data_IF_000484023101
#
_entry.id   IF_000484023101
#
_cell.length_a   1.000
_cell.length_b   1.000
_cell.length_c   1.000
_cell.angle_alpha   90.00
_cell.angle_beta   90.00
_cell.angle_gamma   90.00
#
_symmetry.space_group_name_H-M   'P 1'
#
loop_
_entity.id
_entity.type
_entity.pdbx_description
1 polymer ?
#
# COMPACT_ATOMS: atom_id res chain seq x y z
N UNK A 1 23.56 8.32 80.31
CA UNK A 1 24.60 7.92 79.00
C UNK A 1 24.19 6.95 78.27
N UNK A 2 24.03 5.11 79.21
CA UNK A 2 23.17 4.29 78.18
C UNK A 2 21.83 4.87 77.46
N UNK A 3 20.86 5.38 77.87
CA UNK A 3 19.92 6.00 77.63
C UNK A 3 20.59 7.25 76.39
N UNK A 4 21.33 7.84 76.42
CA UNK A 4 21.64 8.45 74.91
C UNK A 4 22.34 7.90 73.71
N UNK A 5 22.96 7.27 74.26
CA UNK A 5 23.78 6.68 73.27
C UNK A 5 22.58 5.52 72.33
N UNK A 6 21.50 5.10 73.41
CA UNK A 6 20.24 4.37 72.49
C UNK A 6 19.23 5.49 71.50
N UNK A 7 19.43 6.81 71.97
CA UNK A 7 18.43 7.41 71.20
C UNK A 7 19.35 7.29 70.20
N UNK A 8 20.53 7.58 70.24
CA UNK A 8 21.29 7.85 69.32
C UNK A 8 21.47 7.04 67.86
N UNK A 9 21.67 5.15 68.59
CA UNK A 9 21.30 4.78 67.67
C UNK A 9 19.79 4.08 66.59
N UNK A 10 19.03 4.78 67.65
CA UNK A 10 17.33 4.76 66.41
C UNK A 10 17.74 5.85 65.64
N UNK A 11 18.34 6.86 66.56
CA UNK A 11 18.23 8.08 65.19
C UNK A 11 18.80 8.00 63.92
N UNK A 12 20.05 6.86 64.58
CA UNK A 12 20.96 6.78 63.34
C UNK A 12 20.21 5.99 61.96
N UNK A 13 19.99 5.04 62.85
CA UNK A 13 19.12 4.04 61.90
C UNK A 13 17.98 4.08 61.42
N UNK A 14 17.58 5.60 61.74
CA UNK A 14 16.34 5.96 61.00
C UNK A 14 16.52 6.69 60.11
N UNK A 15 17.54 7.73 59.93
CA UNK A 15 18.33 8.19 59.14
C UNK A 15 18.54 7.27 57.38
N UNK A 16 19.47 6.36 58.37
CA UNK A 16 19.83 5.23 57.26
C UNK A 16 18.83 4.50 56.56
N UNK A 17 17.73 4.66 57.09
CA UNK A 17 16.39 3.92 56.65
C UNK A 17 15.27 4.50 55.75
N UNK A 18 15.46 6.29 56.01
CA UNK A 18 15.08 7.26 54.94
C UNK A 18 16.55 7.37 53.82
N UNK A 19 17.50 6.97 53.82
CA UNK A 19 18.28 7.30 52.71
C UNK A 19 18.26 6.00 52.12
N UNK A 20 17.98 4.51 52.75
CA UNK A 20 17.42 4.11 51.81
C UNK A 20 16.24 4.12 51.20
N UNK A 21 15.06 4.47 51.47
CA UNK A 21 14.07 4.78 51.14
C UNK A 21 13.95 6.23 49.68
N UNK A 22 14.71 7.16 49.96
CA UNK A 22 15.44 7.89 48.91
C UNK A 22 16.33 7.29 47.65
N UNK A 23 16.80 6.37 47.85
CA UNK A 23 17.62 5.43 47.11
C UNK A 23 16.73 4.78 46.34
N UNK A 24 15.35 3.80 46.95
CA UNK A 24 14.89 2.95 46.68
C UNK A 24 13.98 3.65 45.68
N UNK A 25 13.83 5.24 46.01
CA UNK A 25 12.66 5.87 44.61
C UNK A 25 13.58 6.07 43.40
N UNK A 26 14.74 6.56 43.77
CA UNK A 26 15.90 6.82 42.78
C UNK A 26 16.05 5.95 41.68
N UNK A 27 16.08 4.82 42.30
CA UNK A 27 16.31 3.54 41.57
C UNK A 27 15.16 2.93 40.95
N UNK A 28 14.66 3.69 40.12
CA UNK A 28 13.47 3.73 39.40
C UNK A 28 12.96 1.97 38.14
N UNK A 29 12.04 1.41 39.06
CA UNK A 29 11.59 0.30 38.49
C UNK A 29 10.16 -0.44 39.35
N UNK A 30 10.99 -0.86 40.61
CA UNK A 30 10.41 -1.57 40.82
C UNK A 30 9.84 -1.93 42.46
N UNK A 31 10.37 -0.75 43.35
CA UNK A 31 9.70 -0.60 44.70
C UNK A 31 8.63 0.53 45.21
N UNK A 32 8.11 1.42 43.79
CA UNK A 32 7.63 2.17 43.59
C UNK A 32 6.26 1.92 44.13
N UNK A 33 5.23 0.84 43.86
CA UNK A 33 4.13 0.16 44.03
C UNK A 33 3.94 0.15 45.53
N UNK A 34 5.10 -0.74 46.29
CA UNK A 34 4.49 -0.66 47.98
C UNK A 34 4.84 0.40 48.50
N UNK A 35 5.78 0.95 48.15
CA UNK A 35 5.97 2.40 48.89
C UNK A 35 4.58 3.32 48.91
N UNK A 36 4.22 3.28 47.71
CA UNK A 36 3.22 3.94 47.71
C UNK A 36 1.98 3.74 48.10
N UNK A 37 1.84 2.26 48.04
CA UNK A 37 -0.03 1.88 48.53
C UNK A 37 0.54 1.52 49.90
N UNK A 38 1.86 1.51 50.82
CA UNK A 38 2.05 1.96 52.16
C UNK A 38 1.66 3.61 52.63
N UNK A 39 1.87 4.45 51.82
CA UNK A 39 1.40 5.98 51.85
C UNK A 39 -0.12 6.39 51.39
N UNK A 40 -0.57 5.56 50.40
CA UNK A 40 -1.99 5.96 49.97
C UNK A 40 -2.74 5.84 51.10
N UNK A 41 -2.62 4.67 51.81
CA UNK A 41 -3.56 3.81 53.21
C UNK A 41 -3.86 5.12 54.22
N UNK A 42 -3.28 6.44 54.17
CA UNK A 42 -3.19 7.00 55.42
C UNK A 42 -3.68 8.00 55.63
N UNK A 43 -4.54 8.44 56.87
CA UNK A 43 -5.58 9.39 57.10
C UNK A 43 -5.05 11.05 57.14
N UNK A 44 -4.54 11.81 55.71
CA UNK A 44 -4.40 12.61 56.01
C UNK A 44 -4.34 13.83 56.88
N UNK A 45 -5.38 14.11 57.74
CA UNK A 45 -5.57 15.11 58.52
C UNK A 45 -5.30 14.52 59.58
N UNK A 46 -5.02 13.33 60.37
CA UNK A 46 -4.05 13.17 61.23
C UNK A 46 -2.74 13.71 61.32
N UNK A 47 -2.20 12.98 59.93
CA UNK A 47 -1.06 12.99 60.21
C UNK A 47 -0.26 14.29 59.84
N UNK A 48 -1.44 15.38 59.50
CA UNK A 48 -1.15 16.97 59.49
C UNK A 48 -0.48 17.65 61.31
N UNK A 49 -1.11 16.73 61.73
CA UNK A 49 -1.42 17.32 63.08
C UNK A 49 0.09 16.50 64.37
N UNK A 50 -0.18 15.22 63.68
CA UNK A 50 1.48 14.54 64.34
C UNK A 50 1.88 15.06 63.66
N UNK A 51 2.52 15.73 62.56
CA UNK A 51 3.77 16.17 61.85
C UNK A 51 4.16 18.07 62.76
N UNK A 52 2.64 18.93 62.88
CA UNK A 52 3.34 19.85 63.32
C UNK A 52 3.36 19.68 65.00
N UNK A 53 3.05 18.55 65.62
CA UNK A 53 3.36 18.31 66.93
C UNK A 53 4.86 17.97 67.56
N UNK A 54 5.49 17.12 66.12
CA UNK A 54 6.61 16.29 65.55
C UNK A 54 7.67 18.00 65.62
N UNK A 55 7.51 18.63 64.80
CA UNK A 55 8.15 19.80 64.54
C UNK A 55 8.15 21.14 65.53
N UNK A 56 7.11 21.40 66.54
CA UNK A 56 6.90 21.64 68.05
C UNK A 56 7.82 21.23 68.96
N UNK A 57 7.96 19.75 68.74
CA UNK A 57 8.83 19.11 70.12
C UNK A 57 10.38 19.32 69.05
N UNK A 58 10.59 19.06 68.06
CA UNK A 58 11.71 19.95 67.62
C UNK A 58 12.36 20.98 67.81
N UNK A 59 11.49 21.61 67.71
CA UNK A 59 11.81 23.71 67.99
C UNK A 59 12.18 23.87 69.55
N UNK A 60 11.37 23.21 70.42
CA UNK A 60 11.92 22.85 72.16
C UNK A 60 13.47 22.61 72.07
N UNK A 61 13.84 21.36 71.29
CA UNK A 61 14.91 20.29 71.86
C UNK A 61 16.45 21.41 71.27
N UNK A 62 16.28 21.97 70.07
CA UNK A 62 16.79 22.77 69.14
C UNK A 62 16.74 24.40 70.43
N UNK A 63 15.23 25.08 70.54
CA UNK A 63 15.66 26.19 71.46
C UNK A 63 16.31 25.43 72.64
N UNK A 64 16.30 24.27 73.42
CA UNK A 64 16.98 24.08 74.61
C UNK A 64 18.57 23.98 74.57
N UNK A 65 19.08 23.51 72.94
CA UNK A 65 20.22 23.08 72.61
C UNK A 65 20.98 24.76 72.27
N UNK A 66 20.09 25.64 72.18
CA UNK A 66 20.90 26.68 71.95
C UNK A 66 21.07 27.95 73.06
N UNK A 67 19.84 27.18 74.15
CA UNK A 67 19.93 28.17 75.09
C UNK A 67 21.18 27.18 75.79
N UNK A 68 21.52 26.18 76.31
CA UNK A 68 22.35 25.85 76.80
C UNK A 68 23.68 26.36 75.82
N UNK A 69 23.79 26.15 74.82
CA UNK A 69 25.20 26.90 74.19
C UNK A 69 25.24 27.59 74.40
N UNK A 70 24.55 28.68 74.45
CA UNK A 70 23.94 30.56 74.85
C UNK A 70 24.85 30.75 76.30
N UNK A 71 24.03 30.06 77.21
CA UNK A 71 24.50 30.00 78.34
C UNK A 71 26.01 29.56 78.43
N UNK A 72 26.63 28.53 78.30
CA UNK A 72 27.60 28.20 78.17
C UNK A 72 29.05 28.90 77.55
N UNK A 73 28.32 29.89 76.54
CA UNK A 73 29.54 30.89 76.04
C UNK A 73 29.86 31.99 77.18
N UNK A 74 28.48 32.38 77.48
CA UNK A 74 28.58 33.41 78.39
C UNK A 74 29.30 33.69 79.96
N UNK A 75 29.48 32.29 80.66
CA UNK A 75 29.36 31.74 81.75
C UNK A 75 30.66 31.81 82.13
N UNK A 76 31.66 30.58 81.53
CA UNK A 76 32.99 30.38 82.28
C UNK A 76 33.80 29.90 81.18
N UNK A 77 35.55 30.23 81.83
CA UNK A 77 36.42 29.20 81.65
C UNK A 77 36.84 28.17 81.22
N UNK A 78 38.08 27.72 81.53
CA UNK A 78 38.58 26.16 80.69
C UNK A 78 38.01 25.02 80.77
N UNK A 79 37.74 24.40 80.06
CA UNK A 79 36.71 23.41 79.82
C UNK A 79 37.25 21.87 80.28
N UNK A 80 36.42 21.40 80.80
CA UNK A 80 36.51 19.75 81.75
C UNK A 80 35.79 19.13 80.57
N UNK A 81 37.11 18.16 80.17
CA UNK A 81 36.82 17.32 78.57
C UNK A 81 35.52 16.48 78.69
N UNK A 82 34.76 16.21 79.75
CA UNK A 82 33.63 15.69 80.28
C UNK A 82 32.32 16.36 79.23
N UNK A 83 32.28 17.75 79.70
CA UNK A 83 31.08 18.30 79.44
C UNK A 83 31.13 18.93 77.62
N UNK A 84 32.17 18.72 76.97
CA UNK A 84 32.31 19.03 75.50
C UNK A 84 32.08 17.85 74.58
N UNK A 85 32.14 16.76 75.14
CA UNK A 85 31.77 15.14 74.61
C UNK A 85 30.05 14.98 74.71
N UNK A 86 29.55 15.86 76.07
CA UNK A 86 28.27 15.63 76.24
C UNK A 86 27.25 16.79 75.21
N UNK A 87 27.61 17.92 74.95
CA UNK A 87 27.23 19.18 74.46
C UNK A 87 27.47 18.60 72.79
N UNK A 88 28.90 17.96 72.53
CA UNK A 88 28.83 17.54 71.14
C UNK A 88 27.96 16.47 70.50
N UNK A 89 27.36 15.60 71.72
CA UNK A 89 26.76 14.65 71.83
C UNK A 89 25.13 15.22 71.05
N UNK A 90 24.57 16.14 72.25
CA UNK A 90 23.47 16.82 71.98
C UNK A 90 23.41 17.44 70.80
N UNK A 91 24.10 18.09 70.47
CA UNK A 91 24.42 18.86 68.79
C UNK A 91 23.81 17.98 67.94
N UNK A 92 24.89 16.60 67.89
CA UNK A 92 24.63 15.74 66.80
C UNK A 92 23.12 15.26 67.08
N UNK A 93 22.51 14.78 68.38
CA UNK A 93 21.35 14.30 68.64
C UNK A 93 20.18 15.52 67.60
N UNK A 94 20.61 16.83 67.91
CA UNK A 94 19.62 17.82 67.33
C UNK A 94 19.81 18.05 65.49
N UNK A 95 20.92 17.61 65.16
CA UNK A 95 21.14 17.92 64.08
C UNK A 95 20.45 16.61 63.24
N UNK A 96 20.91 15.81 63.84
CA UNK A 96 20.11 14.13 63.18
C UNK A 96 18.35 14.39 62.99
N UNK A 97 18.06 14.63 64.01
CA UNK A 97 16.47 15.12 64.52
C UNK A 97 15.77 16.14 63.05
N UNK A 98 17.11 17.17 62.95
CA UNK A 98 16.42 18.12 61.50
C UNK A 98 16.49 17.10 60.33
N UNK A 99 17.48 16.61 60.78
CA UNK A 99 18.11 16.12 59.17
C UNK A 99 16.72 15.04 58.40
N UNK A 100 16.61 14.18 59.76
CA UNK A 100 15.08 13.14 59.62
C UNK A 100 13.54 14.01 59.40
N UNK A 101 13.59 15.42 59.55
CA UNK A 101 12.49 16.02 59.63
C UNK A 101 12.65 16.89 57.60
N UNK A 102 13.54 17.14 57.54
CA UNK A 102 13.90 17.47 56.43
C UNK A 102 13.69 16.51 55.30
N UNK A 103 14.42 15.20 55.46
CA UNK A 103 13.96 14.13 54.71
C UNK A 103 12.64 13.69 54.58
N UNK A 104 12.04 13.88 55.63
CA UNK A 104 10.27 13.41 55.38
C UNK A 104 9.53 14.44 54.46
N UNK A 105 10.08 15.77 54.68
CA UNK A 105 9.80 17.31 54.12
C UNK A 105 9.68 17.15 52.33
N UNK A 106 11.24 16.36 52.31
CA UNK A 106 11.82 16.39 50.91
C UNK A 106 10.62 14.94 50.19
N UNK A 107 10.40 13.79 51.33
CA UNK A 107 9.71 12.95 50.66
C UNK A 107 8.32 13.28 49.96
N UNK A 108 7.38 14.23 51.46
CA UNK A 108 6.29 14.71 51.28
C UNK A 108 5.99 15.68 49.76
N UNK A 109 6.87 16.07 49.29
CA UNK A 109 7.41 17.00 48.50
C UNK A 109 7.34 16.14 47.05
N UNK A 110 8.19 15.03 47.05
CA UNK A 110 8.47 14.32 46.09
C UNK A 110 7.09 13.24 45.70
N UNK A 111 6.21 12.55 46.36
CA UNK A 111 5.36 11.86 46.30
C UNK A 111 4.13 12.44 45.10
N UNK A 112 3.96 13.41 44.89
CA UNK A 112 2.91 13.73 44.05
C UNK A 112 3.58 13.35 42.64
N UNK A 113 5.10 14.01 42.57
CA UNK A 113 5.42 13.71 41.42
C UNK A 113 6.15 12.18 40.71
N UNK A 114 5.98 11.19 41.43
CA UNK A 114 6.39 10.01 41.63
C UNK A 114 5.14 9.50 41.19
N UNK A 115 3.95 10.10 41.83
CA UNK A 115 2.42 9.63 41.47
C UNK A 115 2.44 9.99 39.89
N UNK A 116 2.87 11.00 39.40
CA UNK A 116 2.53 11.68 37.88
C UNK A 116 3.60 10.69 37.00
N UNK A 117 4.50 10.43 37.57
CA UNK A 117 5.56 9.90 36.57
C UNK A 117 5.14 8.02 36.69
N UNK A 118 4.10 7.64 37.68
CA UNK A 118 3.77 5.92 37.24
C UNK A 118 2.61 6.37 36.32
N UNK A 119 1.78 7.38 36.90
CA UNK A 119 0.15 7.57 35.90
C UNK A 119 0.39 7.61 34.21
N UNK A 120 1.72 8.35 33.93
CA UNK A 120 2.27 8.69 32.43
C UNK A 120 3.45 7.20 31.57
N UNK A 121 3.73 6.39 32.88
CA UNK A 121 4.28 5.77 32.41
C UNK A 121 3.33 4.44 32.40
N UNK A 122 2.20 4.32 33.20
CA UNK A 122 1.19 3.43 32.38
C UNK A 122 0.11 3.90 30.85
N UNK A 123 0.07 5.09 31.47
CA UNK A 123 -0.53 5.54 29.82
C UNK A 123 0.28 5.31 28.50
N UNK A 124 1.06 5.63 28.62
CA UNK A 124 2.30 5.38 27.38
C UNK A 124 2.46 3.53 27.30
N UNK A 125 2.86 2.89 28.00
CA UNK A 125 2.65 1.59 28.20
C UNK A 125 1.35 1.37 27.50
N UNK A 126 -0.03 1.36 27.73
CA UNK A 126 -1.10 1.33 27.13
C UNK A 126 -1.26 2.22 25.80
N UNK A 127 -1.31 3.11 25.37
CA UNK A 127 -1.02 3.62 23.86
C UNK A 127 0.04 2.85 23.35
N UNK A 128 1.03 2.26 23.94
CA UNK A 128 2.09 1.76 22.82
C UNK A 128 1.84 0.63 22.62
N UNK A 129 1.02 -0.41 23.25
CA UNK A 129 0.44 -1.98 23.10
C UNK A 129 -0.56 -1.24 22.19
N UNK A 130 -1.77 -0.63 22.12
CA UNK A 130 -2.75 0.10 21.20
C UNK A 130 -2.08 0.35 19.46
N UNK A 131 -0.85 1.02 19.45
CA UNK A 131 -0.42 1.15 18.65
C UNK A 131 0.55 0.48 17.59
N UNK A 132 0.54 -0.54 18.46
CA UNK A 132 1.36 -2.03 18.26
C UNK A 132 0.18 -2.47 17.65
N UNK A 133 -0.77 -3.08 18.10
CA UNK A 133 -2.05 -3.88 17.38
C UNK A 133 -2.51 -2.56 15.99
N UNK A 134 -2.66 -1.38 16.22
CA UNK A 134 -3.16 -0.97 15.01
C UNK A 134 -1.90 -1.16 13.76
N UNK A 135 -0.38 -1.20 14.12
CA UNK A 135 0.52 -1.04 13.49
C UNK A 135 0.40 -2.94 11.91
N UNK A 136 0.13 -3.93 13.33
CA UNK A 136 -0.02 -5.39 13.05
C UNK A 136 -1.39 -4.95 12.06
N UNK A 137 -2.64 -4.79 12.14
CA UNK A 137 -4.01 -4.33 11.55
C UNK A 137 -3.29 -3.54 10.30
N UNK A 138 -2.57 -2.85 10.22
CA UNK A 138 -2.53 -1.67 8.90
C UNK A 138 -1.16 -2.52 8.06
N UNK A 139 -0.44 -3.53 8.49
CA UNK A 139 0.32 -4.11 7.85
C UNK A 139 -0.25 -5.46 7.32
N UNK A 140 -1.36 -6.07 7.99
CA UNK A 140 -1.90 -7.16 7.23
C UNK A 140 -2.98 -6.69 6.62
N UNK A 141 -3.45 -4.75 6.27
CA UNK A 141 -4.54 -4.36 5.11
C UNK A 141 -3.41 -3.75 4.09
N UNK A 142 -2.34 -3.47 4.62
CA UNK A 142 -1.14 -3.23 3.19
C UNK A 142 -0.58 -4.63 2.51
N UNK A 143 -0.70 -5.85 3.17
CA UNK A 143 -0.19 -6.70 2.34
C UNK A 143 -1.44 -7.31 1.22
N UNK A 144 -2.49 -7.31 2.08
CA UNK A 144 -3.67 -7.04 1.55
C UNK A 144 -3.97 -6.36 0.01
N UNK A 145 -3.96 -5.36 0.13
CA UNK A 145 -4.02 -4.05 -0.79
C UNK A 145 -2.57 -4.52 -1.61
N UNK A 146 -1.26 -4.93 -1.24
CA UNK A 146 -0.26 -5.35 -2.39
C UNK A 146 -1.08 -6.40 -3.32
N UNK A 147 -1.13 -7.53 -3.11
CA UNK A 147 -2.14 -8.13 -3.29
C UNK A 147 -2.83 -8.33 -4.54
N UNK A 148 -3.91 -7.31 -3.93
CA UNK A 148 -4.43 -6.96 -5.29
C UNK A 148 -4.41 -5.89 -6.01
N UNK A 149 -3.28 -5.05 -5.66
CA UNK A 149 -2.60 -4.49 -6.91
C UNK A 149 -1.47 -5.11 -7.64
N UNK A 150 -1.05 -6.06 -6.91
CA UNK A 150 -0.26 -6.94 -7.93
C UNK A 150 -1.40 -8.37 -8.81
N UNK A 151 -2.42 -8.61 -8.36
CA UNK A 151 -3.56 -9.36 -9.45
C UNK A 151 -4.36 -8.33 -10.49
N UNK A 152 -4.52 -7.21 -9.86
CA UNK A 152 -4.94 -6.08 -11.07
C UNK A 152 -3.74 -5.78 -12.16
N UNK A 153 -2.07 -5.73 -11.92
CA UNK A 153 -1.61 -5.43 -12.62
C UNK A 153 -1.20 -6.60 -13.54
N UNK A 154 -1.56 -7.98 -13.18
CA UNK A 154 -1.47 -9.14 -13.78
C UNK A 154 -2.13 -9.28 -14.96
N UNK A 155 -3.63 -8.68 -14.45
CA UNK A 155 -4.96 -8.70 -15.18
C UNK A 155 -4.69 -7.47 -16.19
N UNK A 156 -4.21 -6.71 -16.04
CA UNK A 156 -3.62 -5.41 -16.67
C UNK A 156 -2.97 -5.61 -18.11
N UNK A 157 -1.61 -6.53 -17.75
CA UNK A 157 -0.97 -7.07 -18.40
C UNK A 157 -1.38 -8.18 -19.59
N UNK A 158 -2.22 -9.12 -19.32
CA UNK A 158 -2.71 -10.11 -19.94
C UNK A 158 -3.90 -9.12 -20.50
N UNK A 159 -4.51 -8.93 -20.32
CA UNK A 159 -5.06 -7.89 -21.33
C UNK A 159 -4.23 -6.95 -22.34
N UNK A 160 -3.33 -6.36 -21.64
CA UNK A 160 -2.12 -5.87 -22.83
C UNK A 160 -1.98 -6.36 -24.08
N UNK A 161 -1.76 -8.10 -23.53
CA UNK A 161 -0.90 -8.78 -24.31
C UNK A 161 -2.32 -9.35 -25.47
N UNK A 162 -3.44 -9.78 -25.34
CA UNK A 162 -4.41 -10.00 -25.82
C UNK A 162 -4.70 -9.00 -27.08
N UNK A 163 -4.81 -7.62 -26.74
CA UNK A 163 -4.90 -6.82 -27.25
C UNK A 163 -3.81 -6.48 -28.32
N UNK A 164 -2.97 -6.68 -28.20
CA UNK A 164 -1.54 -6.81 -28.96
C UNK A 164 -1.49 -7.59 -29.99
N UNK A 165 -2.17 -8.87 -29.38
CA UNK A 165 -2.02 -10.08 -30.56
C UNK A 165 -3.27 -9.94 -31.47
N UNK A 166 -4.27 -9.12 -30.92
CA UNK A 166 -5.56 -8.64 -31.82
C UNK A 166 -5.74 -7.69 -33.01
N UNK A 167 -4.12 -7.00 -32.51
CA UNK A 167 -4.00 -6.18 -33.15
C UNK A 167 -2.84 -6.68 -34.25
N UNK A 168 -1.64 -7.46 -33.99
CA UNK A 168 -1.26 -8.20 -34.86
C UNK A 168 -1.47 -9.38 -36.27
N UNK A 169 -2.47 -10.02 -35.77
CA UNK A 169 -3.41 -10.47 -36.51
C UNK A 169 -4.33 -9.59 -37.56
N UNK A 170 -4.95 -8.23 -37.09
CA UNK A 170 -5.74 -7.51 -38.07
C UNK A 170 -4.75 -7.02 -39.01
N UNK A 171 -3.45 -6.53 -38.54
CA UNK A 171 -2.36 -6.31 -39.56
C UNK A 171 -1.70 -7.59 -40.20
N UNK A 172 -1.94 -8.84 -39.99
CA UNK A 172 -1.22 -9.65 -40.82
C UNK A 172 -2.70 -10.25 -41.70
N UNK A 173 -3.92 -9.93 -41.46
CA UNK A 173 -4.97 -10.71 -42.58
C UNK A 173 -5.27 -9.07 -43.25
N UNK A 174 -4.99 -7.75 -42.89
CA UNK A 174 -4.69 -6.46 -43.85
C UNK A 174 -3.86 -6.64 -44.99
N UNK A 175 -2.04 -7.49 -44.90
CA UNK A 175 -1.50 -7.40 -45.11
C UNK A 175 -1.76 -8.74 -46.43
N UNK A 176 -2.34 -10.29 -46.05
CA UNK A 176 -3.11 -10.80 -46.69
C UNK A 176 -4.10 -10.43 -47.72
N UNK A 177 -4.87 -9.61 -47.46
CA UNK A 177 -5.85 -8.62 -48.21
C UNK A 177 -5.36 -7.65 -49.05
N UNK A 178 -4.15 -6.63 -49.14
CA UNK A 178 -3.25 -6.39 -49.67
C UNK A 178 -2.77 -7.03 -51.21
N UNK A 179 -2.19 -8.13 -50.61
CA UNK A 179 -1.16 -8.58 -51.81
C UNK A 179 -2.46 -9.71 -52.33
N UNK A 180 -3.18 -10.49 -51.88
CA UNK A 180 -4.56 -10.46 -52.53
C UNK A 180 -4.97 -9.11 -53.27
N UNK A 181 -5.59 -8.25 -53.17
CA UNK A 181 -5.56 -7.43 -54.21
C UNK A 181 -4.53 -6.81 -54.92
N UNK A 182 -3.21 -6.60 -54.86
CA UNK A 182 -2.25 -6.77 -55.65
C UNK A 182 -2.24 -7.82 -56.74
N UNK A 183 -2.60 -9.22 -56.49
CA UNK A 183 -2.90 -9.90 -57.49
C UNK A 183 -3.99 -10.02 -58.30
N UNK A 184 -4.91 -9.52 -57.92
CA UNK A 184 -6.62 -9.02 -58.69
C UNK A 184 -5.65 -8.23 -59.47
N UNK A 185 -5.05 -6.55 -59.57
CA UNK A 185 -4.87 -6.03 -59.82
C UNK A 185 -3.99 -6.04 -61.11
N UNK A 186 -3.00 -7.03 -60.78
CA UNK A 186 -2.25 -8.30 -61.59
C UNK A 186 -3.04 -8.92 -63.20
N UNK A 187 -4.10 -9.82 -62.42
CA UNK A 187 -4.60 -10.43 -63.54
C UNK A 187 -5.54 -9.38 -63.99
N UNK A 188 -5.80 -8.33 -63.30
CA UNK A 188 -6.76 -7.35 -63.92
C UNK A 188 -6.10 -6.69 -65.68
N UNK A 189 -4.71 -6.02 -65.17
CA UNK A 189 -3.99 -6.04 -66.20
C UNK A 189 -3.43 -7.00 -67.49
N UNK A 190 -3.70 -8.38 -67.06
CA UNK A 190 -3.30 -9.26 -68.03
C UNK A 190 -4.58 -9.48 -68.94
N UNK A 191 -5.79 -9.70 -68.07
CA UNK A 191 -6.91 -9.97 -69.14
C UNK A 191 -7.40 -8.38 -70.04
N UNK A 192 -6.93 -7.06 -69.53
CA UNK A 192 -6.84 -6.07 -70.34
C UNK A 192 -5.70 -6.33 -71.42
N UNK A 193 -4.53 -6.62 -71.63
CA UNK A 193 -4.05 -7.12 -72.60
C UNK A 193 -4.22 -8.02 -73.25
N UNK A 194 -4.62 -9.28 -73.30
CA UNK A 194 -5.50 -9.99 -73.91
C UNK A 194 -6.88 -9.93 -74.46
N UNK A 195 -7.17 -9.05 -73.54
CA UNK A 195 -8.60 -8.06 -74.67
C UNK A 195 -8.44 -7.31 -75.96
N UNK A 196 -7.31 -6.54 -75.98
CA UNK A 196 -6.54 -5.61 -76.71
C UNK A 196 -5.91 -6.25 -77.75
N UNK A 197 -5.67 -7.74 -77.38
CA UNK A 197 -5.12 -8.81 -78.50
C UNK A 197 -6.28 -9.06 -79.66
N UNK A 198 -7.15 -9.84 -78.53
CA UNK A 198 -8.10 -10.53 -78.95
C UNK A 198 -8.90 -9.25 -80.08
N UNK A 199 -9.36 -7.74 -79.59
CA UNK A 199 -9.94 -6.72 -80.67
C UNK A 199 -8.82 -6.80 -81.55
N UNK A 200 -7.66 -6.43 -81.64
CA UNK A 200 -6.92 -6.24 -82.63
C UNK A 200 -7.27 -7.84 -83.33
N UNK A 201 -7.49 -8.70 -82.93
CA UNK A 201 -7.29 -10.25 -83.90
C UNK A 201 -9.20 -9.87 -84.55
N UNK A 202 -9.74 -9.65 -84.09
CA UNK A 202 -11.16 -9.71 -84.94
C UNK A 202 -10.95 -7.74 -85.41
N UNK A 203 -10.27 -7.27 -85.29
CA UNK A 203 -10.09 -6.30 -86.42
C UNK A 203 -8.87 -6.61 -87.46
N UNK A 204 -8.28 -7.44 -87.83
CA UNK A 204 -7.57 -8.16 -88.80
C UNK A 204 -8.32 -8.59 -89.45
N UNK A 205 -9.37 -9.96 -88.85
CA UNK A 205 -10.31 -10.48 -89.33
C UNK A 205 -10.86 -9.96 -90.25
N UNK A 206 -11.65 -8.85 -89.37
CA UNK A 206 -13.04 -7.99 -90.44
C UNK A 206 -12.49 -7.67 -91.51
N UNK A 207 -10.92 -6.68 -91.50
CA UNK A 207 -10.19 -6.29 -92.55
C UNK A 207 -9.88 -7.68 -93.80
N UNK A 208 -9.72 -8.38 -93.31
CA UNK A 208 -9.04 -10.20 -94.55
C UNK A 208 -10.87 -10.12 -95.15
N UNK A 209 -11.63 -10.10 -94.18
CA UNK A 209 -13.33 -10.40 -94.56
C UNK A 209 -13.80 -9.92 -95.45
N UNK A 210 -13.44 -8.08 -95.15
CA UNK A 210 -13.51 -7.19 -96.42
C UNK A 210 -12.62 -7.10 -97.47
N UNK A 211 -11.63 -7.33 -97.39
CA UNK A 211 -10.72 -8.05 -98.72
C UNK A 211 -11.20 -9.02 -99.26
N UNK A 212 -11.28 -10.16 -99.25
CA UNK A 212 -12.17 -11.19 -99.42
C UNK A 212 -13.39 -11.25 -100.54
N UNK A 213 -14.49 -10.24 -99.70
CA UNK A 213 -15.79 -9.73 -100.34
C UNK A 213 -15.29 -8.45 -101.24
N UNK A 214 -14.31 -8.18 -101.22
CA UNK A 214 -13.62 -7.28 -102.32
C UNK A 214 -13.66 -8.11 -103.74
N UNK A 215 -12.70 -8.64 -103.49
CA UNK A 215 -12.07 -9.99 -103.98
C UNK A 215 -13.26 -10.67 -105.24
N UNK A 216 -14.27 -10.82 -104.21
CA UNK A 216 -15.44 -11.90 -104.89
C UNK A 216 -16.37 -10.93 -105.62
N UNK A 217 -16.54 -9.49 -105.15
CA UNK A 217 -17.11 -8.63 -106.33
C UNK A 217 -16.26 -7.99 -107.40
N UNK A 218 -15.05 -8.48 -107.19
CA UNK A 218 -14.23 -8.01 -108.77
C UNK A 218 -14.19 -9.02 -109.48
N UNK A 219 -14.84 -10.03 -110.08
CA UNK A 219 -15.15 -10.97 -110.97
C UNK A 219 -13.43 -11.76 -111.50
N UNK A 220 -12.89 -11.71 -110.27
CA UNK A 220 -11.76 -12.84 -110.48
C UNK A 220 -11.86 -14.24 -109.84
N UNK A 221 -13.11 -14.73 -109.13
CA UNK A 221 -13.18 -15.97 -107.94
C UNK A 221 -13.94 -16.98 -109.21
N UNK A 222 -14.38 -16.68 -110.13
CA UNK A 222 -14.91 -17.63 -111.20
C UNK A 222 -13.53 -18.06 -112.06
N UNK A 223 -12.99 -17.78 -112.00
CA UNK A 223 -11.23 -18.38 -112.46
C UNK A 223 -10.56 -19.69 -111.96
N UNK A 224 -10.06 -19.65 -110.31
CA UNK A 224 -9.38 -20.49 -109.98
C UNK A 224 -10.44 -21.80 -108.92
N UNK A 225 -11.83 -22.07 -109.60
CA UNK A 225 -12.59 -22.87 -108.35
C UNK A 225 -12.73 -23.94 -110.07
N UNK A 226 -11.76 -23.78 -110.91
CA UNK A 226 -11.54 -25.59 -111.94
C UNK A 226 -10.32 -25.49 -112.15
N UNK A 227 -9.24 -25.16 -110.94
CA UNK A 227 -7.75 -26.19 -110.94
C UNK A 227 -8.08 -26.66 -109.59
N UNK A 228 -8.11 -26.95 -108.53
CA UNK A 228 -7.63 -27.74 -107.34
C UNK A 228 -9.19 -28.48 -107.03
N UNK A 229 -8.80 -29.96 -107.54
CA UNK A 229 -9.41 -31.29 -107.38
C UNK A 229 -9.26 -31.79 -105.43
N UNK A 230 -10.53 -31.75 -104.93
CA UNK A 230 -10.06 -32.14 -103.56
C UNK A 230 -11.23 -33.11 -103.71
N UNK A 231 -10.25 -34.30 -102.77
CA UNK A 231 -11.37 -35.54 -103.06
C UNK A 231 -12.35 -36.13 -102.13
N UNK A 232 -13.52 -36.71 -102.50
CA UNK A 232 -14.11 -37.09 -101.45
C UNK A 232 -13.45 -37.94 -100.78
N UNK A 233 -14.13 -38.11 -99.56
CA UNK A 233 -13.68 -38.74 -98.46
C UNK A 233 -14.46 -39.05 -97.38
N UNK A 234 -15.58 -40.15 -97.78
CA UNK A 234 -16.83 -40.58 -96.83
C UNK A 234 -16.53 -40.77 -95.41
N UNK A 235 -17.34 -41.29 -94.74
CA UNK A 235 -17.63 -41.49 -93.92
C UNK A 235 -16.78 -41.37 -91.80
N UNK A 236 -17.57 -40.77 -90.87
CA UNK A 236 -18.34 -41.79 -90.10
C UNK A 236 -19.21 -40.62 -89.19
N UNK A 237 -20.63 -40.84 -88.98
CA UNK A 237 -21.27 -40.06 -88.21
C UNK A 237 -21.03 -40.26 -86.58
N UNK A 238 -21.32 -39.19 -85.95
CA UNK A 238 -22.06 -39.39 -84.33
C UNK A 238 -23.04 -37.95 -84.21
N UNK A 239 -24.09 -37.80 -84.69
CA UNK A 239 -25.18 -36.67 -83.79
C UNK A 239 -25.38 -37.48 -82.29
N UNK A 240 -24.46 -36.55 -81.32
CA UNK A 240 -24.72 -36.16 -80.16
C UNK A 240 -25.44 -34.80 -79.80
N UNK A 241 -26.82 -35.14 -79.59
CA UNK A 241 -27.72 -33.64 -79.59
C UNK A 241 -26.97 -33.72 -77.67
N UNK A 242 -26.56 -31.88 -77.67
CA UNK A 242 -26.94 -31.86 -76.18
C UNK A 242 -27.08 -29.99 -76.03
N UNK A 243 -28.53 -30.10 -76.62
CA UNK A 243 -29.53 -29.16 -76.11
C UNK A 243 -29.49 -29.42 -74.46
N UNK A 244 -28.78 -28.97 -73.91
CA UNK A 244 -29.07 -27.88 -72.32
C UNK A 244 -27.25 -27.45 -72.38
N UNK A 245 -27.61 -26.81 -72.13
CA UNK A 245 -26.86 -25.08 -71.25
C UNK A 245 -27.28 -24.07 -71.35
N UNK A 246 -28.05 -23.74 -71.74
CA UNK A 246 -28.67 -21.95 -71.77
C UNK A 246 -29.55 -22.18 -70.94
N UNK A 247 -29.07 -22.60 -69.26
CA UNK A 247 -29.58 -22.24 -68.61
C UNK A 247 -29.37 -22.71 -67.09
N UNK A 248 -27.85 -21.40 -66.56
CA UNK A 248 -27.44 -21.69 -65.34
C UNK A 248 -27.15 -20.12 -65.55
N UNK A 249 -28.01 -19.39 -65.74
CA UNK A 249 -28.18 -17.85 -65.55
C UNK A 249 -28.88 -18.12 -63.93
N UNK A 250 -28.94 -18.94 -63.33
CA UNK A 250 -29.32 -19.02 -61.77
C UNK A 250 -28.57 -18.49 -61.12
N UNK A 251 -29.16 -16.65 -60.52
CA UNK A 251 -29.29 -16.53 -58.98
C UNK A 251 -27.44 -16.75 -57.89
N UNK A 252 -26.85 -15.77 -58.79
CA UNK A 252 -26.01 -15.02 -57.54
C UNK A 252 -26.72 -13.80 -56.92
N UNK A 253 -27.64 -13.67 -56.68
CA UNK A 253 -28.61 -12.72 -55.62
C UNK A 253 -29.28 -13.87 -54.97
N UNK A 254 -28.86 -14.38 -53.63
CA UNK A 254 -29.92 -14.30 -52.03
C UNK A 254 -28.48 -14.10 -51.49
N UNK A 255 -28.55 -13.18 -50.13
CA UNK A 255 -28.19 -12.56 -48.90
C UNK A 255 -28.76 -13.44 -48.31
N UNK A 256 -28.03 -14.28 -47.50
CA UNK A 256 -28.35 -14.78 -46.05
C UNK A 256 -28.50 -13.48 -45.51
N UNK A 257 -29.86 -13.06 -45.20
CA UNK A 257 -30.43 -12.11 -44.27
C UNK A 257 -30.21 -13.06 -43.12
N UNK A 258 -29.69 -13.66 -41.94
CA UNK A 258 -29.80 -14.54 -41.30
C UNK A 258 -30.19 -13.39 -40.01
N UNK A 259 -31.18 -12.72 -39.25
CA UNK A 259 -31.64 -12.18 -38.39
C UNK A 259 -31.13 -13.34 -37.24
N UNK A 260 -30.32 -12.86 -36.16
CA UNK A 260 -30.22 -13.24 -34.88
C UNK A 260 -30.42 -11.92 -34.07
N UNK A 261 -30.75 -12.16 -32.91
CA UNK A 261 -31.61 -11.30 -32.30
C UNK A 261 -30.53 -9.67 -31.95
N UNK A 262 -31.09 -8.72 -32.30
CA UNK A 262 -30.61 -7.51 -31.02
C UNK A 262 -30.39 -8.14 -29.78
N UNK A 263 -29.03 -8.23 -29.38
CA UNK A 263 -28.55 -8.33 -27.85
C UNK A 263 -27.70 -6.78 -27.64
N UNK A 264 -28.50 -6.42 -27.00
CA UNK A 264 -28.05 -5.48 -26.12
C UNK A 264 -26.47 -4.89 -26.31
N UNK A 265 -26.48 -3.40 -26.54
CA UNK A 265 -25.27 -2.94 -26.45
C UNK A 265 -25.73 -2.26 -24.62
N UNK A 266 -24.45 -2.51 -23.75
CA UNK A 266 -25.09 -1.76 -22.36
C UNK A 266 -24.91 -0.41 -22.50
N UNK A 267 -26.40 0.14 -22.35
CA UNK A 267 -25.98 1.42 -22.36
C UNK A 267 -26.03 1.91 -20.40
N UNK A 268 -24.58 2.70 -20.54
CA UNK A 268 -24.28 3.40 -19.55
C UNK A 268 -25.78 3.98 -18.15
N UNK A 269 -26.37 3.39 -17.62
CA UNK A 269 -27.28 4.13 -16.46
C UNK A 269 -26.45 4.85 -15.81
N UNK A 270 -26.68 6.23 -16.21
CA UNK A 270 -26.39 7.69 -14.88
C UNK A 270 -27.41 7.28 -13.77
N UNK A 271 -26.76 7.20 -12.51
CA UNK A 271 -27.91 7.45 -11.34
C UNK A 271 -28.78 8.67 -11.53
N UNK A 272 -29.70 8.19 -11.70
CA UNK A 272 -30.79 9.06 -11.11
C UNK A 272 -31.16 9.35 -9.55
N UNK A 273 -30.47 10.53 -9.22
CA UNK A 273 -30.15 11.26 -7.52
C UNK A 273 -32.02 11.59 -7.34
N UNK A 274 -32.75 10.62 -6.43
CA UNK A 274 -33.59 11.00 -5.96
C UNK A 274 -33.81 12.00 -4.94
N UNK A 275 -34.22 12.84 -5.20
CA UNK A 275 -34.35 14.06 -4.02
C UNK A 275 -35.62 14.10 -3.36
#
# INVERSE_FOLDING_TARGET
>A
MLATYLILFILISLVLGEILVYFGICFDTQFQEPILLALSRRNNTLFVWIRILIFAIFVYWVYTSISILCSWRIFHGPINWSDGVALNLLILQSSLMGFSLFAWMVLDKLHPVIMENISVRKIIKAERKMLQERKLHMEGHRRVLQGKVSELTAKMKKLKMDYQMKANKALAEEAIVLELKNNFEEFRLKYDRLFDYNQTLRNQLQSISHEVQKIDKSNEWSNLKSNLGFPTLENNGKCVDFETVSETATKYGEYPFSATPSSSSPRHRRPIYQC
#
